data_IF_332884486187
#
_entry.id   IF_332884486187
#
_cell.length_a   1.000
_cell.length_b   1.000
_cell.length_c   1.000
_cell.angle_alpha   90.00
_cell.angle_beta   90.00
_cell.angle_gamma   90.00
#
_symmetry.space_group_name_H-M   'P 1'
#
loop_
_entity.id
_entity.type
_entity.pdbx_description
1 polymer ?
#
# COMPACT_ATOMS: atom_id res chain seq x y z
N UNK A 1 -18.53 -12.49 -1.51
CA UNK A 1 -18.50 -12.13 -3.01
C UNK A 1 -17.23 -10.56 -3.23
N UNK A 2 -16.95 -11.22 -3.27
CA UNK A 2 -15.29 -10.63 -4.38
C UNK A 2 -15.20 -9.66 -5.29
N UNK A 3 -16.08 -8.38 -4.82
CA UNK A 3 -16.38 -7.49 -5.57
C UNK A 3 -14.76 -6.84 -6.41
N UNK A 4 -14.58 -6.76 -7.46
CA UNK A 4 -13.63 -6.32 -8.33
C UNK A 4 -13.35 -4.64 -8.70
N UNK A 5 -14.59 -4.27 -7.82
CA UNK A 5 -14.27 -2.70 -7.25
C UNK A 5 -13.09 -2.16 -7.26
N UNK A 6 -12.66 -1.10 -8.33
CA UNK A 6 -11.11 -0.60 -8.30
C UNK A 6 -10.86 0.33 -7.25
N UNK A 7 -12.11 1.05 -6.61
CA UNK A 7 -12.15 1.95 -5.72
C UNK A 7 -11.79 0.98 -4.34
N UNK A 8 -12.35 0.00 -4.01
CA UNK A 8 -12.38 -0.66 -3.18
C UNK A 8 -10.99 -1.42 -2.63
N UNK A 9 -10.74 -1.87 -3.75
CA UNK A 9 -9.09 -2.34 -4.05
C UNK A 9 -8.25 -1.09 -3.80
N UNK A 10 -8.84 0.12 -4.07
CA UNK A 10 -7.48 0.85 -3.64
C UNK A 10 -7.84 1.68 -2.23
N UNK A 11 -8.44 1.35 -1.30
CA UNK A 11 -9.16 1.81 -0.24
C UNK A 11 -8.54 0.60 0.63
N UNK A 12 -8.59 -1.12 -0.12
CA UNK A 12 -7.60 -1.37 0.75
C UNK A 12 -6.17 -1.50 1.00
N UNK A 13 -5.74 -1.59 0.01
CA UNK A 13 -4.03 -1.10 -0.36
C UNK A 13 -4.15 0.11 0.28
N UNK A 14 -4.52 1.54 0.15
CA UNK A 14 -4.21 2.43 1.57
C UNK A 14 -4.26 2.25 2.46
N UNK A 15 -4.86 1.23 3.20
CA UNK A 15 -5.27 0.69 3.98
C UNK A 15 -4.29 0.07 5.21
N UNK A 16 -3.29 -0.80 3.78
CA UNK A 16 -2.63 -1.71 4.41
C UNK A 16 -1.51 -0.66 4.36
N UNK A 17 -1.11 0.22 3.84
CA UNK A 17 0.42 1.16 3.47
C UNK A 17 -0.13 2.47 4.85
N UNK A 18 -0.93 2.03 5.12
CA UNK A 18 -1.14 3.43 6.67
C UNK A 18 -0.39 2.51 7.78
N UNK A 19 -0.22 1.06 7.79
CA UNK A 19 0.62 0.36 8.52
C UNK A 19 1.87 -0.36 8.65
N UNK A 20 2.09 0.52 7.45
CA UNK A 20 3.35 0.42 7.32
C UNK A 20 3.99 0.02 5.99
N UNK A 21 5.45 -0.62 5.49
CA UNK A 21 5.14 -0.71 3.59
C UNK A 21 4.81 -1.75 3.75
N UNK A 22 4.49 -2.23 2.06
CA UNK A 22 4.16 -3.30 1.61
C UNK A 22 4.83 -3.67 -0.07
N UNK A 23 5.48 -5.34 0.19
CA UNK A 23 5.84 -5.50 -0.90
C UNK A 23 4.57 -5.62 -1.81
N UNK A 24 4.52 -6.00 -3.37
CA UNK A 24 3.84 -6.61 -4.14
C UNK A 24 2.98 -7.71 -4.24
N UNK A 25 3.89 -8.53 -3.50
CA UNK A 25 3.59 -9.57 -3.12
C UNK A 25 2.52 -9.66 -1.63
N UNK A 26 3.35 -8.74 -1.09
CA UNK A 26 1.98 -9.23 0.70
C UNK A 26 0.67 -8.36 -0.09
N UNK A 27 0.71 -7.65 -0.59
CA UNK A 27 -0.78 -7.09 -1.19
C UNK A 27 -1.65 -7.94 -1.91
N UNK A 28 -1.04 -9.14 -2.97
CA UNK A 28 -1.19 -9.94 -3.85
C UNK A 28 -1.48 -10.94 -2.54
N UNK A 29 -1.25 -11.66 -2.12
CA UNK A 29 -1.25 -12.82 -0.96
C UNK A 29 -2.56 -12.24 0.33
N UNK A 30 -2.42 -10.84 0.79
CA UNK A 30 -3.07 -10.58 2.02
C UNK A 30 -4.46 -9.85 1.52
N UNK A 31 -4.31 -9.34 0.52
CA UNK A 31 -5.53 -8.95 -0.06
C UNK A 31 -6.60 -9.47 -1.35
N UNK A 32 -5.80 -10.12 -1.81
CA UNK A 32 -6.31 -10.99 -2.99
C UNK A 32 -6.48 -10.30 -4.14
N UNK A 33 -5.62 -9.31 -4.35
CA UNK A 33 -5.29 -8.21 -5.65
C UNK A 33 -4.49 -8.63 -6.33
N UNK A 34 -5.05 -9.43 -7.53
CA UNK A 34 -4.40 -9.77 -8.89
C UNK A 34 -3.05 -8.55 -9.10
N UNK A 35 -3.93 -7.25 -9.40
CA UNK A 35 -2.48 -6.28 -9.95
C UNK A 35 -2.75 -5.07 -8.75
N UNK A 36 -1.61 -5.27 -7.90
CA UNK A 36 -1.25 -3.90 -7.21
C UNK A 36 -0.80 -3.24 -7.80
N UNK A 37 -0.04 -2.67 -8.66
CA UNK A 37 0.75 -1.88 -9.04
C UNK A 37 -0.38 -0.65 -9.94
N UNK A 38 -1.38 -1.11 -10.82
CA UNK A 38 -2.38 -0.40 -10.66
C UNK A 38 -2.89 0.39 -10.08
N UNK A 39 -3.29 0.04 -8.57
CA UNK A 39 -4.14 0.21 -7.71
C UNK A 39 -3.53 1.63 -6.91
N UNK A 40 -1.93 1.14 -6.75
CA UNK A 40 -1.16 2.04 -6.26
C UNK A 40 -0.19 3.61 -7.57
N UNK A 41 -0.73 3.70 -8.27
CA UNK A 41 -0.53 4.39 -9.82
C UNK A 41 -1.76 5.03 -9.57
N UNK A 42 -2.82 4.43 -9.68
CA UNK A 42 -4.28 5.32 -9.45
C UNK A 42 -4.68 6.07 -8.06
N UNK A 43 -3.70 5.49 -7.22
CA UNK A 43 -3.69 6.27 -5.78
C UNK A 43 -2.85 7.52 -6.06
N UNK A 44 -1.95 7.40 -6.51
CA UNK A 44 -0.38 8.41 -6.91
C UNK A 44 -1.28 9.55 -7.43
N UNK A 45 -2.39 9.08 -8.35
CA UNK A 45 -3.11 10.48 -9.56
C UNK A 45 -3.91 10.63 -8.83
N UNK A 46 -4.81 10.26 -7.64
CA UNK A 46 -5.37 11.05 -6.35
C UNK A 46 -4.31 12.15 -5.49
N UNK A 47 -3.26 11.97 -5.21
CA UNK A 47 -2.34 13.16 -5.07
C UNK A 47 -1.75 12.27 -3.77
N UNK A 48 -1.85 10.90 -3.56
CA UNK A 48 -1.20 9.88 -2.30
C UNK A 48 0.60 10.20 -2.93
N UNK A 49 1.26 10.26 -1.59
CA UNK A 49 2.73 10.35 -1.87
C UNK A 49 2.74 9.33 -1.79
N UNK A 50 3.52 8.29 -2.62
CA UNK A 50 3.90 6.62 -2.44
C UNK A 50 5.31 6.38 -3.11
N UNK A 51 6.14 6.03 -1.90
CA UNK A 51 7.39 5.41 -2.70
C UNK A 51 7.38 4.32 -2.86
N UNK A 52 8.06 4.25 -4.13
CA UNK A 52 8.14 2.39 -4.43
C UNK A 52 9.85 2.47 -4.83
N UNK A 53 10.26 2.03 -3.77
CA UNK A 53 11.41 0.87 -3.29
C UNK A 53 11.44 -0.35 -3.71
N UNK A 54 12.49 -0.89 -4.01
CA UNK A 54 12.34 -2.37 -4.68
C UNK A 54 13.61 -3.27 -3.82
N UNK A 55 12.82 -4.22 -3.59
CA UNK A 55 14.06 -5.26 -2.65
C UNK A 55 13.82 -6.99 -3.52
N UNK A 56 14.83 -7.62 -3.56
CA UNK A 56 14.89 -8.66 -4.47
C UNK A 56 13.76 -9.92 -3.34
N UNK A 57 12.88 -10.72 -3.43
CA UNK A 57 12.25 -11.78 -3.03
C UNK A 57 11.95 -12.64 -3.88
N UNK A 58 11.98 -13.98 -2.96
CA UNK A 58 11.93 -15.58 -3.73
C UNK A 58 10.62 -15.42 -3.82
N UNK A 59 9.84 -16.09 -5.14
CA UNK A 59 8.80 -17.03 -5.21
C UNK A 59 8.21 -17.91 -4.65
N UNK A 60 7.10 -19.04 -4.44
CA UNK A 60 6.95 -19.82 -4.11
C UNK A 60 8.00 -21.03 -4.28
N UNK A 61 8.06 -20.76 -5.78
CA UNK A 61 8.76 -21.57 -6.80
C UNK A 61 10.54 -21.54 -6.53
N UNK A 62 10.88 -20.47 -5.64
CA UNK A 62 12.23 -20.74 -5.15
C UNK A 62 13.07 -19.91 -6.35
N UNK A 63 12.57 -18.87 -7.05
CA UNK A 63 12.66 -17.92 -8.17
C UNK A 63 12.66 -16.35 -7.85
N UNK A 64 14.43 -16.03 -7.73
CA UNK A 64 14.42 -14.54 -7.47
C UNK A 64 13.78 -13.65 -8.29
N UNK A 65 12.78 -12.72 -7.53
CA UNK A 65 12.54 -11.67 -8.59
C UNK A 65 12.70 -10.18 -7.87
N UNK A 66 13.07 -9.39 -8.84
CA UNK A 66 12.70 -8.03 -8.14
C UNK A 66 11.30 -7.40 -8.42
N UNK A 67 11.32 -7.26 -6.74
CA UNK A 67 9.74 -6.81 -6.03
C UNK A 67 9.70 -5.44 -6.28
N UNK A 68 8.63 -4.89 -6.06
CA UNK A 68 8.19 -3.48 -5.85
C UNK A 68 7.99 -3.37 -4.07
N UNK A 69 8.24 -2.24 -3.48
CA UNK A 69 7.67 -2.09 -2.32
C UNK A 69 7.06 -1.02 -1.78
N UNK A 70 6.16 -0.70 -1.34
CA UNK A 70 5.46 0.83 -1.22
C UNK A 70 5.16 1.04 0.03
N UNK A 71 5.84 2.16 0.05
CA UNK A 71 5.19 2.79 1.10
C UNK A 71 4.85 4.15 1.26
N UNK A 72 3.30 4.88 2.43
CA UNK A 72 2.56 5.63 2.25
C UNK A 72 4.00 6.99 3.13
N UNK A 73 4.13 8.20 1.84
CA UNK A 73 4.85 8.79 2.48
C UNK A 73 3.97 10.27 3.21
N UNK A 74 2.63 10.43 2.58
CA UNK A 74 1.82 11.55 2.67
C UNK A 74 0.54 11.18 2.31
N UNK A 75 -0.66 11.45 2.59
CA UNK A 75 -2.04 11.53 2.25
C UNK A 75 -1.86 13.01 1.62
N UNK A 76 -3.18 13.33 0.63
CA UNK A 76 -3.49 14.49 -0.21
C UNK A 76 -3.96 15.03 1.18
N UNK A 77 -3.82 16.67 1.08
CA UNK A 77 -4.87 17.32 2.47
C UNK A 77 -6.16 16.97 1.92
N UNK A 78 -6.69 16.53 2.11
CA UNK A 78 -8.27 16.74 2.06
C UNK A 78 -8.59 17.39 3.25
N UNK A 79 -9.64 18.35 3.24
CA UNK A 79 -10.11 19.31 4.10
C UNK A 79 -10.02 18.24 5.85
N UNK A 80 -9.73 19.00 6.88
CA UNK A 80 -10.08 18.30 8.41
C UNK A 80 -10.55 17.11 8.55
N UNK A 81 -9.80 16.33 8.96
CA UNK A 81 -10.26 15.23 10.08
C UNK A 81 -8.54 14.81 10.68
N UNK A 82 -8.67 15.55 12.04
CA UNK A 82 -7.37 15.34 12.93
C UNK A 82 -7.69 14.52 13.30
N UNK A 83 -6.79 13.06 13.44
CA UNK A 83 -6.69 12.40 14.06
C UNK A 83 -5.59 12.62 15.16
N UNK A 84 -5.56 13.00 16.40
CA UNK A 84 -4.82 13.28 17.40
C UNK A 84 -4.66 11.44 18.20
N UNK A 85 -3.51 11.29 17.75
CA UNK A 85 -2.56 9.96 17.72
C UNK A 85 -1.61 10.32 18.40
N UNK A 86 -1.70 10.83 19.80
CA UNK A 86 -0.55 11.08 20.98
C UNK A 86 0.43 9.89 21.04
N UNK A 87 1.16 9.60 20.43
CA UNK A 87 2.23 9.02 20.74
C UNK A 87 3.13 9.57 22.13
N UNK A 88 2.88 9.31 23.26
CA UNK A 88 3.32 9.48 24.34
C UNK A 88 4.89 8.90 24.14
N UNK A 89 6.08 9.75 24.88
CA UNK A 89 7.24 9.46 24.94
C UNK A 89 7.03 9.15 26.31
N UNK A 90 7.02 7.59 26.52
CA UNK A 90 7.60 7.54 27.90
C UNK A 90 8.92 6.69 28.22
N UNK A 91 9.37 7.36 28.85
CA UNK A 91 10.83 7.45 29.67
C UNK A 91 12.09 6.70 29.10
#
# INVERSE_FOLDING_TARGET
MRSTNTAIQRLAILQALRTGEKSTIQLRETLGICSPAPRVMELRAQGYDILTDYRYEYDIAGVKHRIGVYLLKSEPQGDHQQHKGQYKNDK
#
